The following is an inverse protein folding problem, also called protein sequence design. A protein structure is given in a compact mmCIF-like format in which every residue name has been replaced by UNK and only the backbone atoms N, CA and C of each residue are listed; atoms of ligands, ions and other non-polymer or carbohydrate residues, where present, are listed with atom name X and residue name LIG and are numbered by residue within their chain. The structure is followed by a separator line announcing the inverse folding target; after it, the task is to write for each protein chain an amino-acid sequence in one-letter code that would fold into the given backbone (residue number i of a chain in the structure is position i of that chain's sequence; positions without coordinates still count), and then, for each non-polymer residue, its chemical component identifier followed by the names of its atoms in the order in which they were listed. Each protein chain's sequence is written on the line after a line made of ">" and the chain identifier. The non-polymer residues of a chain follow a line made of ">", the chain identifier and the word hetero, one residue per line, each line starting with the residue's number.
data_IF_770769016425
#
_entry.id   IF_770769016425
#
_cell.length_a   1.000
_cell.length_b   1.000
_cell.length_c   1.000
_cell.angle_alpha   90.00
_cell.angle_beta   90.00
_cell.angle_gamma   90.00
#
_symmetry.space_group_name_H-M   'P 1'
#
loop_
_entity.id
_entity.type
_entity.pdbx_description
1 polymer ?
#
# COMPACT_ATOMS: atom_id res chain seq x y z
N UNK A 1 -5.35 0.76 -2.40
CA UNK A 1 -4.16 0.42 -1.75
C UNK A 1 -2.55 0.43 -2.24
N UNK A 2 -1.70 0.41 -1.43
CA UNK A 2 -0.41 0.44 -1.44
C UNK A 2 0.57 -0.49 -0.60
N UNK A 3 0.65 -1.51 -0.13
CA UNK A 3 1.76 -2.09 0.67
C UNK A 3 2.71 -1.96 0.47
N UNK A 4 3.94 -1.32 0.82
CA UNK A 4 5.16 -1.00 1.01
C UNK A 4 6.01 -1.54 2.19
N UNK A 5 7.06 -2.47 1.62
CA UNK A 5 8.21 -2.68 2.96
C UNK A 5 8.71 -4.16 2.89
N UNK A 6 9.95 -4.22 2.76
CA UNK A 6 10.89 -5.23 2.26
C UNK A 6 10.29 -6.02 2.92
N UNK A 7 10.09 -6.06 4.17
CA UNK A 7 9.77 -8.07 4.95
C UNK A 7 7.88 -8.54 3.80
N UNK A 8 7.58 -7.59 3.74
CA UNK A 8 6.05 -7.98 3.33
C UNK A 8 6.02 -8.47 1.88
N UNK A 9 6.81 -7.64 0.74
CA UNK A 9 7.67 -8.06 -0.45
C UNK A 9 8.22 -8.87 -0.38
N UNK A 10 9.05 -9.43 0.19
CA UNK A 10 10.34 -10.61 0.48
C UNK A 10 9.63 -11.73 1.23
N UNK A 11 8.19 -11.63 0.99
CA UNK A 11 7.28 -12.19 1.91
C UNK A 11 8.15 -13.12 3.40
N UNK A 12 8.32 -12.39 3.88
CA UNK A 12 9.55 -12.52 5.18
C UNK A 12 8.13 -12.42 6.50
N UNK A 13 7.33 -11.22 6.66
CA UNK A 13 5.70 -11.34 6.78
C UNK A 13 4.46 -10.95 6.28
N UNK A 14 3.72 -11.90 6.68
CA UNK A 14 2.53 -11.54 5.93
C UNK A 14 1.53 -10.50 5.97
N UNK A 15 1.09 -9.87 4.85
CA UNK A 15 -0.10 -8.33 5.06
C UNK A 15 -1.44 -8.96 6.03
N UNK A 16 -0.86 -8.28 7.06
CA UNK A 16 -2.50 -8.11 7.94
C UNK A 16 -3.07 -6.84 7.75
N UNK A 17 -2.66 -6.06 7.21
CA UNK A 17 -3.21 -4.83 7.11
C UNK A 17 -4.41 -4.52 6.02
N UNK A 18 -3.97 -4.80 4.78
CA UNK A 18 -4.65 -4.76 3.69
C UNK A 18 -6.10 -5.37 4.13
N UNK A 19 -6.71 -6.51 4.44
CA UNK A 19 -7.66 -7.24 4.93
C UNK A 19 -8.36 -6.28 5.84
N UNK A 20 -7.81 -5.37 6.89
CA UNK A 20 -8.33 -4.65 7.83
C UNK A 20 -8.46 -3.39 7.05
N UNK A 21 -8.26 -2.66 6.13
CA UNK A 21 -8.37 -1.35 5.38
C UNK A 21 -9.36 -2.22 4.69
N UNK A 22 -9.89 -3.27 3.97
CA UNK A 22 -10.79 -3.39 3.17
C UNK A 22 -12.21 -3.27 3.97
N UNK A 23 -12.05 -3.91 5.27
CA UNK A 23 -13.08 -3.76 5.98
C UNK A 23 -13.77 -2.63 6.69
N UNK A 24 -12.72 -1.42 7.19
CA UNK A 24 -12.74 -0.60 7.10
C UNK A 24 -13.67 0.75 6.00
N UNK A 25 -12.54 0.37 4.74
CA UNK A 25 -13.67 1.05 3.46
C UNK A 25 -14.88 0.43 3.27
N UNK A 26 -15.31 -0.81 3.39
CA UNK A 26 -16.57 -1.26 3.58
C UNK A 26 -17.49 -0.88 4.32
N UNK A 27 -17.59 -0.27 5.68
CA UNK A 27 -18.01 0.68 7.01
C UNK A 27 -18.42 1.51 6.34
N UNK A 28 -17.87 2.31 5.44
CA UNK A 28 -17.87 3.97 4.73
C UNK A 28 -18.49 3.75 3.34
N UNK A 29 -18.64 2.60 2.99
CA UNK A 29 -19.21 2.04 1.59
C UNK A 29 -18.21 2.86 0.46
N UNK A 30 -17.02 2.56 0.70
CA UNK A 30 -16.19 2.66 -0.24
C UNK A 30 -15.22 1.47 -0.89
N UNK A 31 -15.11 1.71 -1.68
CA UNK A 31 -14.63 0.34 -2.34
C UNK A 31 -12.93 0.59 -2.80
N UNK A 32 -11.88 -0.78 -2.17
CA UNK A 32 -10.58 -0.89 -2.53
C UNK A 32 -10.91 -1.43 -4.47
N UNK A 33 -10.72 -0.27 -5.39
CA UNK A 33 -10.46 -0.85 -6.66
C UNK A 33 -8.72 -0.77 -7.25
N UNK A 34 -7.94 -0.73 -6.06
CA UNK A 34 -6.86 -0.64 -6.72
C UNK A 34 -5.47 -1.21 -5.59
N UNK A 35 -4.74 -2.32 -5.59
CA UNK A 35 -4.00 -3.13 -4.74
C UNK A 35 -2.91 -3.58 -5.25
N UNK A 36 -1.78 -3.28 -4.65
CA UNK A 36 -0.30 -3.49 -5.67
C UNK A 36 0.61 -3.17 -4.25
N UNK A 37 1.75 -4.40 -4.01
CA UNK A 37 2.88 -4.52 -3.12
C UNK A 37 3.60 -4.43 -3.92
N UNK A 38 4.83 -3.31 -2.78
CA UNK A 38 5.93 -2.87 -3.51
C UNK A 38 6.96 -3.48 -2.39
N UNK A 39 8.58 -3.06 -2.49
CA UNK A 39 9.56 -3.01 -1.92
C UNK A 39 9.53 -1.44 -1.33
N UNK A 40 10.64 -1.02 -0.63
CA UNK A 40 11.28 0.09 -0.29
C UNK A 40 12.04 0.75 -1.25
N UNK A 41 11.37 0.63 -2.31
CA UNK A 41 11.55 1.36 -3.44
C UNK A 41 10.90 2.98 -3.83
N UNK A 42 11.54 3.80 -3.58
CA UNK A 42 10.54 5.21 -3.66
C UNK A 42 10.23 5.88 -4.56
N UNK A 43 11.22 4.96 -6.36
CA UNK A 43 10.49 5.19 -7.33
C UNK A 43 9.26 4.19 -7.44
N UNK A 44 9.47 2.97 -7.34
CA UNK A 44 8.06 2.17 -7.56
C UNK A 44 6.76 2.39 -6.75
N UNK A 45 7.07 3.12 -5.53
CA UNK A 45 5.94 3.25 -4.65
C UNK A 45 5.25 4.51 -5.65
N UNK A 46 6.18 5.82 -5.64
CA UNK A 46 5.88 6.97 -6.37
C UNK A 46 5.04 6.28 -8.13
N UNK A 47 5.53 5.31 -8.31
CA UNK A 47 5.01 4.93 -9.81
C UNK A 47 3.31 4.14 -9.84
N UNK A 48 3.34 3.73 -8.53
CA UNK A 48 2.32 2.68 -8.00
C UNK A 48 0.91 3.88 -7.56
N UNK A 49 1.36 5.01 -6.66
CA UNK A 49 0.64 6.04 -6.48
C UNK A 49 -0.43 6.34 -7.77
N UNK A 50 0.90 6.72 -8.64
CA UNK A 50 0.21 7.30 -10.04
C UNK A 50 -0.73 6.74 -11.10
N UNK A 51 -0.66 5.34 -10.77
CA UNK A 51 -1.29 4.06 -11.56
C UNK A 51 -2.18 3.91 -10.77
N UNK A 52 -2.34 3.82 -9.28
CA UNK A 52 -3.99 4.32 -8.69
C UNK A 52 -4.86 5.36 -9.27
N UNK A 53 -3.70 6.61 -9.02
CA UNK A 53 -4.81 7.87 -9.73
C UNK A 53 -5.24 7.61 -11.33
N UNK A 54 -4.58 6.74 -11.80
CA UNK A 54 -4.34 6.55 -13.53
C UNK A 54 -5.91 5.73 -13.28
N UNK A 55 -5.90 4.45 -12.51
CA UNK A 55 -7.01 3.69 -12.33
C UNK A 55 -8.44 4.44 -12.00
N UNK A 56 -8.46 5.79 -11.57
CA UNK A 56 -9.70 6.30 -11.22
C UNK A 56 -10.06 6.57 -9.35
N UNK A 57 -8.48 6.10 -8.81
CA UNK A 57 -8.90 6.06 -6.91
C UNK A 57 -8.63 7.71 -6.44
N UNK A 58 -9.84 7.80 -6.07
CA UNK A 58 -10.28 8.81 -5.04
C UNK A 58 -8.99 9.63 -4.33
N UNK A 59 -8.79 8.07 -3.30
CA UNK A 59 -7.84 8.30 -2.18
C UNK A 59 -7.17 6.96 -2.28
N UNK A 60 -5.84 7.28 -2.38
CA UNK A 60 -4.42 6.58 -1.98
C UNK A 60 -4.25 6.14 -0.63
N UNK A 61 -4.38 5.26 -0.02
CA UNK A 61 -3.77 4.49 0.94
C UNK A 61 -2.13 4.00 1.14
N UNK A 62 -1.16 3.93 1.43
CA UNK A 62 -0.11 3.68 1.72
C UNK A 62 0.08 3.05 3.12
N UNK A 63 0.40 1.68 3.29
CA UNK A 63 0.44 0.54 4.11
C UNK A 63 1.54 0.39 4.43
N UNK A 64 2.61 0.06 5.84
CA UNK A 64 4.08 -0.43 5.70
C UNK A 64 5.14 0.48 5.36
N UNK A 65 6.64 0.33 5.10
CA UNK A 65 7.41 0.93 4.99
C UNK A 65 7.44 2.66 5.64
N UNK A 66 7.08 2.68 7.04
CA UNK A 66 7.11 3.98 7.68
C UNK A 66 7.67 4.07 8.88
N UNK A 67 8.49 3.21 9.96
CA UNK A 67 9.22 3.17 10.75
C UNK A 67 10.36 3.73 10.82
N UNK A 68 11.14 3.31 11.81
CA UNK A 68 13.01 4.34 11.65
C UNK A 68 13.43 3.66 11.40
N UNK A 69 13.26 2.95 10.62
CA UNK A 69 14.21 1.75 9.82
C UNK A 69 15.14 2.54 8.12
N UNK A 70 16.16 2.27 8.03
CA UNK A 70 17.07 3.21 6.96
C UNK A 70 16.63 2.96 5.67
N UNK A 71 15.82 1.95 5.98
CA UNK A 71 15.14 1.41 4.29
C UNK A 71 14.04 2.22 4.09
N UNK A 72 13.10 2.35 4.76
CA UNK A 72 12.03 2.78 5.31
C UNK A 72 12.10 3.79 3.82
N UNK A 73 11.03 4.01 2.73
CA UNK A 73 10.71 5.26 1.98
C UNK A 73 9.19 5.21 1.24
N UNK A 74 8.47 4.89 2.31
CA UNK A 74 7.12 5.14 1.71
C UNK A 74 6.12 6.50 2.17
#
# INVERSE_FOLDING_TARGET
>A
VLTTGNEVYYHRNEDTFTPVIQEKLAEFGAEMIFHEVYDDDASRITDGCRRAMEAGADLVFCTGGMSVDPDDKT
#
